data_IF_659771602056
#
_entry.id   IF_659771602056
#
_cell.length_a   1.000
_cell.length_b   1.000
_cell.length_c   1.000
_cell.angle_alpha   90.00
_cell.angle_beta   90.00
_cell.angle_gamma   90.00
#
_symmetry.space_group_name_H-M   'P 1'
#
loop_
_entity.id
_entity.type
_entity.pdbx_description
1 polymer ?
#
# COMPACT_ATOMS: atom_id res chain seq x y z
N UNK A 1 -27.10 11.88 56.17
CA UNK A 1 -27.17 10.37 56.81
C UNK A 1 -27.59 9.78 55.31
N UNK A 2 -27.10 8.89 54.73
CA UNK A 2 -26.99 7.85 53.53
C UNK A 2 -28.02 6.85 53.01
N UNK A 3 -28.98 8.14 51.92
CA UNK A 3 -29.90 7.20 51.29
C UNK A 3 -29.45 6.24 50.46
N UNK A 4 -30.03 4.71 51.00
CA UNK A 4 -29.64 3.24 49.65
C UNK A 4 -30.57 3.48 48.76
N UNK A 5 -30.04 4.09 47.17
CA UNK A 5 -30.73 3.35 46.14
C UNK A 5 -30.25 1.64 45.65
N UNK A 6 -31.34 1.27 45.73
CA UNK A 6 -30.98 -0.19 45.09
C UNK A 6 -31.02 -0.22 43.12
N UNK A 7 -30.30 -1.01 42.92
CA UNK A 7 -29.89 -0.86 41.70
C UNK A 7 -30.83 -1.92 40.94
N UNK A 8 -32.08 -2.67 40.68
CA UNK A 8 -32.25 -3.76 39.91
C UNK A 8 -31.62 -3.93 38.29
N UNK A 9 -31.25 -5.01 38.31
CA UNK A 9 -30.46 -5.86 37.05
C UNK A 9 -31.80 -6.44 36.32
N UNK A 10 -31.86 -6.01 34.95
CA UNK A 10 -32.89 -6.53 34.25
C UNK A 10 -32.17 -7.67 33.07
N UNK A 11 -32.28 -8.67 33.30
CA UNK A 11 -31.63 -9.89 32.13
C UNK A 11 -32.41 -9.76 31.16
N UNK A 12 -32.18 -9.07 29.88
CA UNK A 12 -32.90 -9.66 28.36
C UNK A 12 -31.85 -10.62 27.70
N UNK A 13 -32.53 -11.59 27.82
CA UNK A 13 -32.57 -12.53 26.71
C UNK A 13 -32.61 -12.21 25.32
N UNK A 14 -31.77 -11.97 24.30
CA UNK A 14 -31.78 -11.59 22.71
C UNK A 14 -31.27 -13.12 22.63
N UNK A 15 -32.64 -13.71 21.76
CA UNK A 15 -33.07 -14.95 21.06
C UNK A 15 -32.42 -14.58 19.79
N UNK A 16 -31.31 -15.51 18.99
CA UNK A 16 -30.11 -15.02 18.15
C UNK A 16 -30.82 -15.92 17.23
N UNK A 17 -32.11 -15.37 16.11
CA UNK A 17 -32.54 -16.24 14.91
C UNK A 17 -31.02 -16.30 13.62
N UNK A 18 -31.07 -17.86 13.71
CA UNK A 18 -29.83 -17.99 12.82
C UNK A 18 -30.31 -17.61 11.35
N UNK A 19 -30.16 -16.50 10.41
CA UNK A 19 -30.84 -17.15 9.03
C UNK A 19 -29.91 -18.45 7.91
N UNK A 20 -31.27 -19.07 8.05
CA UNK A 20 -30.84 -20.14 6.76
C UNK A 20 -31.18 -19.40 5.67
N UNK A 21 -29.69 -18.85 4.69
CA UNK A 21 -29.65 -18.72 3.69
C UNK A 21 -28.76 -18.80 2.86
N UNK A 22 -28.88 -20.06 2.05
CA UNK A 22 -28.10 -20.40 1.03
C UNK A 22 -27.63 -19.97 -0.27
N UNK A 23 -26.30 -19.20 0.11
CA UNK A 23 -25.95 -18.60 -1.53
C UNK A 23 -25.43 -19.82 -2.30
N UNK A 24 -26.08 -19.66 -3.10
CA UNK A 24 -25.50 -20.86 -4.38
C UNK A 24 -24.38 -20.34 -4.82
N UNK A 25 -22.96 -21.18 -4.56
CA UNK A 25 -21.93 -20.69 -5.25
C UNK A 25 -22.10 -21.74 -6.24
N UNK A 26 -22.55 -20.41 -7.13
CA UNK A 26 -22.13 -20.87 -8.93
C UNK A 26 -20.35 -21.41 -9.15
N UNK A 27 -20.40 -23.13 -8.99
CA UNK A 27 -19.35 -23.37 -9.35
C UNK A 27 -18.68 -22.88 -10.96
N UNK A 28 -17.09 -22.51 -10.44
CA UNK A 28 -16.28 -21.83 -11.20
C UNK A 28 -16.45 -22.65 -12.35
N UNK A 29 -16.46 -22.58 -13.93
CA UNK A 29 -16.43 -23.45 -15.10
C UNK A 29 -14.70 -23.88 -15.41
N UNK A 30 -14.16 -23.74 -14.39
CA UNK A 30 -12.73 -24.36 -14.85
C UNK A 30 -12.44 -26.09 -14.19
N UNK A 31 -11.83 -26.78 -14.93
CA UNK A 31 -11.43 -27.75 -14.17
C UNK A 31 -10.55 -27.60 -12.45
N UNK A 32 -10.04 -28.83 -11.67
CA UNK A 32 -9.50 -27.99 -10.77
C UNK A 32 -8.56 -27.27 -11.00
N UNK A 33 -7.63 -27.46 -12.15
CA UNK A 33 -6.53 -26.60 -12.62
C UNK A 33 -6.99 -25.17 -12.30
N UNK A 34 -8.05 -24.77 -12.72
CA UNK A 34 -8.45 -23.19 -12.39
C UNK A 34 -8.40 -22.57 -11.63
N UNK A 35 -8.30 -23.29 -10.06
CA UNK A 35 -8.47 -22.75 -8.89
C UNK A 35 -6.85 -22.16 -8.95
N UNK A 36 -6.00 -22.95 -9.11
CA UNK A 36 -4.31 -23.37 -9.01
C UNK A 36 -3.64 -21.86 -9.18
N UNK A 37 -4.02 -21.00 -10.37
CA UNK A 37 -3.35 -20.07 -10.96
C UNK A 37 -4.69 -18.69 -11.01
N UNK A 38 -5.98 -19.25 -10.44
CA UNK A 38 -6.50 -18.08 -9.88
C UNK A 38 -6.01 -17.43 -8.58
N UNK A 39 -5.75 -18.53 -8.18
CA UNK A 39 -4.90 -17.93 -6.46
C UNK A 39 -3.80 -17.25 -6.84
N UNK A 40 -2.75 -16.98 -7.68
CA UNK A 40 -1.88 -16.69 -7.53
C UNK A 40 -1.97 -15.41 -7.85
N UNK A 41 -1.83 -14.10 -7.40
CA UNK A 41 -1.80 -12.68 -7.82
C UNK A 41 -0.98 -12.48 -8.58
N UNK A 42 -0.77 -11.91 -9.48
CA UNK A 42 0.42 -11.44 -10.52
C UNK A 42 0.62 -9.66 -10.19
N UNK A 43 1.71 -9.06 -10.31
CA UNK A 43 1.68 -7.57 -11.11
C UNK A 43 1.06 -7.00 -12.19
N UNK A 44 0.45 -6.42 -12.01
CA UNK A 44 0.29 -5.34 -13.67
C UNK A 44 1.06 -5.36 -14.31
N UNK A 45 2.25 -4.74 -13.75
CA UNK A 45 3.54 -4.49 -14.64
C UNK A 45 3.91 -5.51 -15.33
N UNK A 46 4.04 -6.58 -14.81
CA UNK A 46 4.72 -8.17 -15.61
C UNK A 46 3.59 -8.32 -16.32
N UNK A 47 2.11 -8.80 -16.14
CA UNK A 47 0.87 -8.29 -17.03
C UNK A 47 0.85 -7.79 -18.64
N UNK A 48 1.51 -6.67 -18.22
CA UNK A 48 1.44 -5.34 -19.55
C UNK A 48 3.06 -5.59 -20.05
N UNK A 49 4.52 -6.07 -19.87
CA UNK A 49 5.34 -6.52 -19.99
C UNK A 49 5.36 -7.89 -20.66
N UNK A 50 4.63 -8.52 -20.74
CA UNK A 50 4.59 -10.07 -21.48
C UNK A 50 2.54 -10.22 -21.81
N UNK A 51 1.98 -9.97 -22.51
CA UNK A 51 0.79 -10.17 -22.72
C UNK A 51 0.38 -11.50 -23.05
N UNK A 52 1.43 -11.31 -24.24
CA UNK A 52 0.93 -12.54 -25.13
C UNK A 52 0.87 -13.84 -24.94
N UNK A 53 1.75 -14.29 -23.90
CA UNK A 53 1.58 -16.05 -23.30
C UNK A 53 0.48 -15.96 -22.46
N UNK A 54 -0.13 -15.24 -21.95
CA UNK A 54 -1.76 -14.73 -21.48
C UNK A 54 -2.97 -14.45 -22.27
N UNK A 55 -2.84 -14.56 -23.43
CA UNK A 55 -4.23 -14.13 -24.03
C UNK A 55 -4.79 -16.03 -23.68
N UNK A 56 -6.52 -15.83 -23.46
CA UNK A 56 -7.12 -16.66 -23.10
C UNK A 56 -7.08 -16.91 -21.46
N UNK A 57 -6.25 -17.01 -20.75
CA UNK A 57 -5.99 -16.90 -19.50
C UNK A 57 -6.46 -16.26 -18.43
N UNK A 58 -6.95 -16.84 -17.23
CA UNK A 58 -7.57 -16.46 -16.23
C UNK A 58 -6.26 -15.65 -15.27
N UNK A 59 -6.32 -14.23 -15.03
CA UNK A 59 -5.29 -13.54 -14.10
C UNK A 59 -5.81 -13.16 -12.87
N UNK A 60 -5.28 -12.92 -12.01
CA UNK A 60 -6.09 -12.19 -10.36
C UNK A 60 -4.69 -11.16 -10.44
N UNK A 61 -5.15 -9.90 -10.79
CA UNK A 61 -4.47 -8.97 -10.22
C UNK A 61 -4.85 -8.00 -8.57
N UNK A 62 -3.97 -7.44 -8.16
CA UNK A 62 -4.04 -6.67 -7.26
C UNK A 62 -3.99 -5.24 -7.43
N UNK A 63 -4.88 -4.26 -7.56
CA UNK A 63 -4.86 -2.74 -8.16
C UNK A 63 -4.96 -1.43 -7.17
N UNK A 64 -5.07 -0.43 -7.60
CA UNK A 64 -5.75 0.70 -6.48
C UNK A 64 -6.36 1.39 -7.72
N UNK A 65 -7.73 1.21 -7.42
CA UNK A 65 -8.68 1.80 -8.46
C UNK A 65 -8.49 3.93 -8.63
N UNK A 66 -8.59 4.25 -9.78
CA UNK A 66 -9.13 5.70 -9.89
C UNK A 66 -10.16 5.76 -10.04
N UNK A 67 -10.73 4.94 -11.19
CA UNK A 67 -12.63 5.09 -11.00
C UNK A 67 -13.20 4.28 -12.35
N UNK A 68 -13.94 5.04 -12.94
CA UNK A 68 -14.24 4.72 -14.27
C UNK A 68 -13.34 5.11 -15.35
N UNK A 69 -13.31 4.47 -16.51
CA UNK A 69 -12.49 5.27 -17.66
C UNK A 69 -13.40 5.66 -19.24
N UNK A 70 -13.38 5.81 -19.82
CA UNK A 70 -13.79 5.40 -21.38
C UNK A 70 -13.14 4.79 -22.31
N UNK A 71 -14.24 4.55 -22.90
CA UNK A 71 -13.81 3.36 -23.96
C UNK A 71 -13.65 4.21 -25.08
N UNK A 72 -12.60 4.85 -25.80
CA UNK A 72 -12.49 5.79 -26.44
C UNK A 72 -11.64 5.13 -28.36
N UNK A 73 -12.22 3.69 -27.93
CA UNK A 73 -12.27 3.37 -29.30
C UNK A 73 -13.11 1.65 -29.55
N UNK A 74 -14.15 1.59 -30.25
CA UNK A 74 -15.11 0.51 -30.16
C UNK A 74 -14.99 -0.50 -31.39
N UNK A 75 -13.91 0.04 -32.25
CA UNK A 75 -14.29 -0.38 -34.05
C UNK A 75 -13.74 -1.90 -34.17
N UNK A 76 -12.34 -2.18 -33.10
CA UNK A 76 -12.15 -3.49 -33.28
C UNK A 76 -11.95 -4.27 -32.18
N UNK A 77 -12.60 -4.37 -31.06
CA UNK A 77 -12.79 -4.76 -29.73
C UNK A 77 -14.44 -5.55 -29.64
N UNK A 78 -14.31 -6.71 -28.65
CA UNK A 78 -15.81 -7.42 -28.16
C UNK A 78 -16.11 -6.12 -26.93
N UNK A 79 -15.55 -4.97 -27.03
CA UNK A 79 -15.73 -4.17 -25.33
C UNK A 79 -16.20 -3.50 -25.95
N UNK A 80 -17.72 -3.05 -26.56
CA UNK A 80 -18.53 -1.91 -26.03
C UNK A 80 -19.05 -1.41 -25.38
N UNK A 81 -18.78 -0.25 -25.51
CA UNK A 81 -19.59 0.81 -24.48
C UNK A 81 -20.64 0.81 -23.86
N UNK A 82 -21.99 0.52 -25.09
CA UNK A 82 -23.03 -0.30 -24.24
C UNK A 82 -23.46 -1.53 -23.11
N UNK A 83 -22.75 -2.16 -23.57
CA UNK A 83 -22.09 -3.72 -22.56
C UNK A 83 -21.40 -3.49 -21.55
N UNK A 84 -20.06 -3.03 -21.90
CA UNK A 84 -19.10 -2.81 -20.88
C UNK A 84 -18.38 -1.73 -20.26
N UNK A 85 -18.13 -1.27 -18.79
CA UNK A 85 -17.52 -0.13 -18.34
C UNK A 85 -15.95 -0.58 -18.57
N UNK A 86 -15.49 0.36 -19.07
CA UNK A 86 -14.04 0.39 -18.66
C UNK A 86 -13.43 1.19 -17.25
N UNK A 87 -12.38 0.62 -16.52
CA UNK A 87 -12.07 0.44 -15.12
C UNK A 87 -10.57 1.54 -15.52
N UNK A 88 -10.09 2.59 -14.75
CA UNK A 88 -9.03 2.86 -14.95
C UNK A 88 -8.58 2.63 -13.19
N UNK A 89 -7.19 2.08 -13.31
CA UNK A 89 -6.33 1.62 -12.01
C UNK A 89 -5.27 1.96 -12.29
N UNK A 90 -4.56 1.82 -11.20
CA UNK A 90 -2.91 1.36 -11.00
C UNK A 90 -2.66 0.31 -10.27
N UNK A 91 -1.17 0.03 -10.88
CA UNK A 91 -1.09 -2.12 -10.25
C UNK A 91 -0.61 -1.65 -9.01
N UNK A 92 -0.70 -2.62 -8.00
CA UNK A 92 -0.29 -2.40 -6.52
C UNK A 92 0.96 -2.29 -6.40
N UNK A 93 1.94 -2.11 -7.12
CA UNK A 93 3.43 -2.11 -7.55
C UNK A 93 3.96 -0.80 -8.24
N UNK A 94 2.82 0.05 -8.28
CA UNK A 94 3.00 1.54 -9.23
C UNK A 94 3.24 2.35 -8.09
N UNK A 95 4.15 3.06 -8.37
CA UNK A 95 5.17 4.10 -7.86
C UNK A 95 4.19 5.36 -7.49
N UNK A 96 3.10 5.43 -7.42
CA UNK A 96 1.67 6.66 -7.38
C UNK A 96 2.31 8.47 -6.75
N UNK A 97 3.49 8.33 -6.01
CA UNK A 97 4.22 9.36 -6.04
C UNK A 97 5.22 10.29 -7.27
N UNK A 98 5.31 9.01 -8.26
CA UNK A 98 5.97 9.73 -9.71
C UNK A 98 5.17 10.29 -10.32
N UNK A 99 5.13 11.26 -11.24
CA UNK A 99 3.65 12.06 -11.71
C UNK A 99 3.52 11.71 -12.54
N UNK A 100 4.85 10.58 -13.60
CA UNK A 100 4.43 10.16 -14.87
C UNK A 100 3.59 8.74 -14.48
N UNK A 101 3.92 8.09 -13.34
CA UNK A 101 2.75 7.11 -13.31
C UNK A 101 1.77 7.15 -12.46
N UNK A 102 2.05 8.19 -12.05
CA UNK A 102 0.29 8.87 -11.30
C UNK A 102 -0.96 9.07 -12.68
N UNK A 103 -0.02 10.01 -13.46
CA UNK A 103 -1.20 10.77 -14.55
C UNK A 103 -1.24 9.42 -15.97
N UNK A 104 -0.69 8.11 -15.59
CA UNK A 104 -0.97 6.79 -16.62
C UNK A 104 -1.66 5.53 -16.14
N UNK A 105 -2.71 5.72 -15.83
CA UNK A 105 -2.90 4.48 -15.00
C UNK A 105 -3.52 3.42 -16.37
N UNK A 106 -3.93 2.60 -16.16
CA UNK A 106 -4.20 1.32 -16.77
C UNK A 106 -5.72 1.67 -17.18
N UNK A 107 -5.97 1.32 -18.54
CA UNK A 107 -7.75 1.25 -18.52
C UNK A 107 -8.30 0.37 -19.23
N UNK A 108 -7.33 -0.86 -19.39
CA UNK A 108 -7.90 -2.11 -20.13
C UNK A 108 -8.24 -2.97 -19.24
N UNK A 109 -8.98 -2.83 -18.54
CA UNK A 109 -10.01 -3.51 -17.51
C UNK A 109 -11.49 -3.50 -17.86
N UNK A 110 -11.90 -4.41 -18.02
CA UNK A 110 -13.38 -4.16 -18.55
C UNK A 110 -14.51 -5.08 -17.73
N UNK A 111 -16.22 -4.20 -17.00
CA UNK A 111 -16.50 -4.79 -16.51
C UNK A 111 -18.06 -5.27 -17.19
N UNK A 112 -18.69 -6.14 -17.51
CA UNK A 112 -19.72 -5.84 -18.13
C UNK A 112 -20.85 -5.62 -16.95
N UNK A 113 -21.69 -4.45 -18.03
CA UNK A 113 -22.58 -4.16 -17.19
C UNK A 113 -23.72 -4.69 -16.42
N UNK A 114 -24.51 -4.06 -15.58
CA UNK A 114 -25.27 -5.30 -14.71
C UNK A 114 -24.77 -6.16 -14.18
N UNK A 115 -23.54 -6.64 -14.10
CA UNK A 115 -23.38 -8.08 -13.29
C UNK A 115 -22.82 -7.24 -12.07
N UNK A 116 -22.72 -8.73 -11.30
CA UNK A 116 -22.16 -8.09 -9.77
C UNK A 116 -20.93 -7.80 -9.71
N UNK A 117 -20.20 -7.88 -10.43
CA UNK A 117 -18.43 -6.77 -10.21
C UNK A 117 -18.97 -5.72 -10.36
N UNK A 118 -20.04 -4.91 -11.26
CA UNK A 118 -20.09 -3.60 -11.98
C UNK A 118 -21.05 -2.98 -10.83
N UNK A 119 -21.77 -3.93 -10.13
CA UNK A 119 -22.63 -3.37 -8.87
C UNK A 119 -21.78 -2.81 -7.87
N UNK A 120 -20.52 -3.75 -7.94
CA UNK A 120 -19.81 -3.85 -6.48
C UNK A 120 -18.24 -3.18 -6.47
N UNK A 121 -18.32 -2.43 -7.73
CA UNK A 121 -17.47 -1.29 -8.17
C UNK A 121 -18.02 0.41 -7.98
N UNK A 122 -19.50 0.06 -8.62
CA UNK A 122 -20.55 1.12 -8.16
C UNK A 122 -20.12 1.88 -7.03
N UNK A 123 -19.59 3.01 -7.39
CA UNK A 123 -19.15 4.20 -6.39
C UNK A 123 -18.22 3.88 -5.39
N UNK A 124 -17.07 2.67 -6.42
CA UNK A 124 -16.15 2.59 -5.39
C UNK A 124 -15.10 3.86 -5.36
N UNK A 125 -14.49 4.60 -4.17
CA UNK A 125 -13.63 5.18 -3.88
C UNK A 125 -12.32 5.09 -4.62
N UNK A 126 -11.83 6.57 -5.25
CA UNK A 126 -10.56 6.46 -5.71
C UNK A 126 -9.48 5.78 -4.41
N UNK A 127 -8.18 5.53 -4.90
CA UNK A 127 -7.31 4.77 -4.09
C UNK A 127 -8.48 3.54 -3.19
N UNK A 128 -9.02 3.01 -3.52
CA UNK A 128 -9.62 1.78 -3.20
C UNK A 128 -8.75 0.80 -3.63
N UNK A 129 -8.44 -0.21 -3.15
CA UNK A 129 -7.65 -1.68 -3.78
C UNK A 129 -8.34 -2.78 -3.64
N UNK A 130 -7.80 -3.44 -4.34
CA UNK A 130 -9.22 -4.45 -4.84
C UNK A 130 -8.10 -5.48 -5.60
N UNK A 131 -8.44 -7.18 -5.55
CA UNK A 131 -8.18 -8.30 -6.04
C UNK A 131 -9.28 -7.97 -7.41
N UNK A 132 -8.77 -8.17 -8.03
CA UNK A 132 -9.57 -8.30 -9.84
C UNK A 132 -8.96 -9.73 -10.17
N UNK A 133 -10.06 -10.74 -10.56
CA UNK A 133 -9.95 -11.61 -11.70
C UNK A 133 -10.99 -11.60 -12.58
N UNK A 134 -10.31 -11.71 -13.86
CA UNK A 134 -10.30 -11.61 -15.15
C UNK A 134 -9.67 -12.80 -16.34
N UNK A 135 -9.96 -12.56 -17.69
CA UNK A 135 -9.58 -13.00 -18.38
C UNK A 135 -9.00 -12.30 -19.16
N UNK A 136 -7.66 -12.08 -19.91
CA UNK A 136 -6.73 -11.76 -20.88
C UNK A 136 -7.46 -11.96 -22.04
N UNK A 137 -8.60 -11.11 -22.77
CA UNK A 137 -9.43 -11.49 -23.57
C UNK A 137 -8.98 -11.21 -24.91
N UNK A 138 -7.68 -10.16 -25.09
CA UNK A 138 -7.87 -9.58 -25.93
C UNK A 138 -6.56 -9.09 -26.19
N UNK A 139 -5.24 -8.76 -27.08
CA UNK A 139 -4.46 -8.38 -26.65
C UNK A 139 -4.25 -7.18 -28.70
N UNK A 140 -4.44 -5.96 -28.03
CA UNK A 140 -4.46 -5.10 -29.09
C UNK A 140 -3.29 -3.59 -29.01
N UNK A 141 -2.58 -3.77 -30.01
CA UNK A 141 -1.88 -2.75 -30.06
C UNK A 141 -0.43 -3.15 -28.96
N UNK A 142 -0.50 -4.58 -28.34
CA UNK A 142 0.75 -4.55 -27.40
C UNK A 142 0.13 -4.82 -26.18
N UNK A 143 -0.95 -4.07 -25.86
CA UNK A 143 -2.13 -3.88 -24.79
C UNK A 143 -2.77 -5.09 -24.46
N UNK A 144 -3.24 -5.91 -23.02
CA UNK A 144 -3.66 -6.80 -22.64
C UNK A 144 -5.05 -6.28 -22.38
N UNK A 145 -6.49 -6.79 -22.79
CA UNK A 145 -7.56 -6.48 -22.26
C UNK A 145 -8.30 -7.30 -21.59
N UNK A 146 -8.59 -7.27 -20.39
CA UNK A 146 -9.42 -7.84 -19.37
C UNK A 146 -10.81 -7.69 -19.44
N UNK A 147 -10.83 -8.74 -19.14
CA UNK A 147 -12.60 -9.06 -18.80
C UNK A 147 -12.51 -9.59 -17.85
N UNK A 148 -13.11 -8.53 -16.80
CA UNK A 148 -13.09 -8.39 -15.27
C UNK A 148 -14.58 -9.33 -14.94
N UNK A 149 -14.34 -10.63 -14.33
CA UNK A 149 -14.97 -11.76 -13.45
C UNK A 149 -15.34 -11.79 -12.32
N UNK A 150 -14.51 -11.16 -11.57
CA UNK A 150 -14.65 -11.11 -10.17
C UNK A 150 -13.96 -10.13 -9.82
N UNK A 151 -14.20 -9.09 -8.39
CA UNK A 151 -13.74 -8.28 -7.65
C UNK A 151 -14.06 -8.71 -5.86
N UNK A 152 -12.69 -8.41 -5.26
CA UNK A 152 -13.04 -8.04 -4.14
C UNK A 152 -11.85 -6.80 -3.37
N UNK A 153 -12.61 -6.58 -2.62
CA UNK A 153 -12.14 -5.39 -1.62
C UNK A 153 -11.01 -5.67 -0.89
N UNK A 154 -9.91 -5.11 -0.51
CA UNK A 154 -8.90 -4.96 0.35
C UNK A 154 -8.98 -3.53 1.50
N UNK A 155 -9.06 -4.08 2.84
CA UNK A 155 -8.71 -3.15 3.79
C UNK A 155 -7.34 -2.19 3.54
N UNK A 156 -6.66 -2.65 3.38
CA UNK A 156 -5.23 -2.09 3.44
C UNK A 156 -5.37 -1.37 1.83
N UNK A 157 -5.14 -0.49 1.78
CA UNK A 157 -5.43 1.22 1.08
C UNK A 157 -4.34 2.11 1.17
N UNK A 158 -3.73 3.02 -0.38
CA UNK A 158 -2.88 3.91 -0.41
C UNK A 158 -3.74 5.41 0.07
N UNK A 159 -3.80 6.30 0.84
CA UNK A 159 -4.73 7.25 0.88
C UNK A 159 -4.40 8.80 0.63
N UNK A 160 -4.60 9.12 -0.52
CA UNK A 160 -4.68 11.22 -0.51
C UNK A 160 -3.53 11.70 0.56
N UNK A 161 -4.09 11.55 1.96
CA UNK A 161 -3.07 12.31 2.99
C UNK A 161 -1.67 11.62 3.27
N UNK A 162 -1.66 10.48 3.04
CA UNK A 162 -0.27 9.37 2.97
C UNK A 162 0.68 9.68 1.42
N UNK A 163 -0.08 10.00 0.81
CA UNK A 163 0.44 10.26 -0.85
C UNK A 163 1.06 11.54 -0.72
N UNK A 164 0.60 12.38 -0.52
CA UNK A 164 0.77 13.82 -0.24
C UNK A 164 2.20 14.11 0.55
N UNK A 165 1.93 13.16 1.81
CA UNK A 165 3.31 13.30 2.56
C UNK A 165 4.41 12.50 1.69
N UNK A 166 4.32 11.31 0.97
CA UNK A 166 5.39 10.75 0.11
C UNK A 166 5.70 11.66 -0.62
N UNK A 167 5.44 12.24 -1.43
CA UNK A 167 5.50 13.40 -2.46
C UNK A 167 6.12 14.23 -1.65
N UNK A 168 5.48 15.01 -0.65
CA UNK A 168 6.24 15.88 0.30
C UNK A 168 7.84 15.77 0.67
N UNK A 169 8.01 14.34 1.24
CA UNK A 169 9.25 13.45 1.15
C UNK A 169 10.01 13.71 0.45
N UNK A 170 9.50 13.10 -0.70
CA UNK A 170 10.53 12.93 -1.76
C UNK A 170 11.16 14.14 -2.11
N UNK A 171 10.26 15.60 -2.20
CA UNK A 171 10.83 17.06 -2.43
C UNK A 171 11.60 17.72 -1.53
N UNK A 172 11.53 17.05 -0.18
CA UNK A 172 12.05 17.82 0.78
C UNK A 172 13.65 16.92 0.78
N UNK A 173 13.74 15.44 0.74
CA UNK A 173 14.81 15.09 0.41
C UNK A 173 15.78 15.71 -0.72
N UNK A 174 15.14 16.00 -1.70
CA UNK A 174 16.02 16.47 -2.68
C UNK A 174 16.37 18.13 -3.20
N UNK A 175 16.05 18.62 -2.03
CA UNK A 175 16.29 19.95 -1.17
C UNK A 175 17.12 19.53 -0.08
N UNK A 176 17.58 18.21 0.00
CA UNK A 176 18.25 18.44 1.35
C UNK A 176 17.98 18.48 2.62
N UNK A 177 16.59 18.82 2.67
CA UNK A 177 15.94 18.53 4.36
C UNK A 177 15.97 17.39 5.21
N UNK A 178 16.84 16.83 4.84
CA UNK A 178 16.65 15.42 5.89
C UNK A 178 15.90 15.55 6.72
N UNK A 179 15.96 16.17 7.91
CA UNK A 179 15.03 16.35 9.07
C UNK A 179 13.57 16.40 8.64
N UNK A 180 13.36 17.08 7.94
CA UNK A 180 12.03 17.37 7.22
C UNK A 180 11.27 16.79 6.33
N UNK A 181 12.36 15.99 5.38
CA UNK A 181 11.65 14.95 4.94
C UNK A 181 11.55 13.56 5.64
N UNK A 182 12.60 13.30 6.87
CA UNK A 182 12.18 12.27 7.59
C UNK A 182 10.95 12.57 8.33
N UNK A 183 10.38 13.11 9.15
CA UNK A 183 9.23 13.78 9.31
C UNK A 183 8.03 13.87 8.45
N UNK A 184 7.96 14.45 6.97
CA UNK A 184 7.42 14.43 6.25
C UNK A 184 7.10 12.62 6.04
N UNK A 185 7.49 11.53 5.34
CA UNK A 185 7.79 10.37 5.59
C UNK A 185 6.89 9.62 6.45
N UNK A 186 7.64 9.92 7.98
CA UNK A 186 6.70 9.39 9.26
C UNK A 186 5.62 10.05 9.41
N UNK A 187 5.13 10.79 9.05
CA UNK A 187 3.47 11.52 8.75
C UNK A 187 2.50 10.66 7.30
N UNK A 188 3.57 10.42 6.61
CA UNK A 188 3.15 9.16 5.75
C UNK A 188 2.91 7.45 5.72
N UNK A 189 3.08 7.30 7.34
CA UNK A 189 2.73 6.10 8.10
C UNK A 189 1.39 5.97 8.56
N UNK A 190 0.93 6.06 7.59
CA UNK A 190 -0.98 4.98 7.93
C UNK A 190 -1.12 3.76 8.39
N UNK A 191 -1.53 3.63 9.28
CA UNK A 191 -2.09 1.99 9.61
C UNK A 191 -2.83 0.78 8.99
N UNK A 192 -3.15 1.88 7.47
CA UNK A 192 -4.42 1.57 6.73
C UNK A 192 -3.42 1.26 5.37
N UNK A 193 -2.24 1.95 5.45
CA UNK A 193 -1.35 1.29 4.35
C UNK A 193 -1.05 -0.14 3.72
N UNK A 194 -0.85 -0.70 2.44
CA UNK A 194 -0.28 -1.81 2.15
C UNK A 194 1.06 -1.56 2.69
N UNK A 195 1.11 -3.46 3.07
CA UNK A 195 2.40 -3.64 4.05
C UNK A 195 4.10 -3.41 3.22
N UNK A 196 4.18 -3.44 1.90
CA UNK A 196 5.19 -3.02 1.19
C UNK A 196 5.13 -1.13 1.16
N UNK A 197 4.11 -0.82 0.57
CA UNK A 197 4.32 0.52 0.84
C UNK A 197 4.84 1.53 2.05
N UNK A 198 4.20 0.35 3.38
CA UNK A 198 4.97 1.11 4.72
C UNK A 198 6.23 0.58 4.81
N UNK A 199 7.07 -0.76 4.55
CA UNK A 199 8.13 -0.93 4.25
C UNK A 199 8.75 0.21 3.58
N UNK A 200 8.34 0.32 2.46
CA UNK A 200 9.17 1.86 1.77
C UNK A 200 9.32 2.90 2.39
N UNK A 201 8.17 3.61 2.67
CA UNK A 201 7.91 5.06 3.64
C UNK A 201 9.39 4.26 4.31
N UNK A 202 8.82 3.74 5.94
CA UNK A 202 10.40 3.21 6.61
C UNK A 202 11.55 3.57 6.17
N UNK A 203 11.77 2.67 4.87
CA UNK A 203 13.01 2.94 4.69
C UNK A 203 13.90 4.65 3.74
N UNK A 204 12.36 5.42 3.63
CA UNK A 204 12.77 6.20 3.09
C UNK A 204 12.84 7.08 3.92
N UNK A 205 12.22 7.49 4.90
CA UNK A 205 12.45 7.90 6.29
C UNK A 205 14.05 7.86 7.23
N UNK A 206 13.90 6.36 7.22
CA UNK A 206 15.18 6.07 7.81
C UNK A 206 16.77 6.40 6.96
N UNK A 207 16.19 6.45 5.61
CA UNK A 207 17.49 7.29 5.07
C UNK A 207 17.72 8.60 5.11
N UNK A 208 16.84 9.13 5.36
CA UNK A 208 16.67 10.76 5.46
C UNK A 208 17.05 10.96 6.70
N UNK A 209 16.83 10.22 7.66
CA UNK A 209 17.30 10.45 9.08
C UNK A 209 18.95 9.92 9.19
N UNK A 210 19.60 9.03 8.84
CA UNK A 210 21.13 8.60 8.43
C UNK A 210 21.72 9.86 7.81
N UNK A 211 21.04 10.64 6.54
CA UNK A 211 21.53 12.02 6.24
C UNK A 211 21.80 13.14 6.83
N UNK A 212 20.56 12.93 8.13
CA UNK A 212 20.57 13.80 9.05
C UNK A 212 21.43 13.93 10.34
N UNK A 213 22.45 12.99 10.32
CA UNK A 213 23.31 12.20 11.36
C UNK A 213 22.59 11.90 12.35
N UNK A 214 20.63 11.11 12.32
CA UNK A 214 20.31 10.37 13.43
C UNK A 214 20.54 9.09 12.69
N UNK A 215 21.36 8.64 13.15
CA UNK A 215 21.58 6.92 12.52
C UNK A 215 20.80 6.04 13.94
N UNK A 216 21.04 6.30 15.27
CA UNK A 216 20.26 5.60 16.28
C UNK A 216 19.03 5.97 15.97
N UNK A 217 18.18 6.40 15.51
CA UNK A 217 16.56 6.94 15.34
C UNK A 217 16.25 5.93 14.11
N UNK A 218 17.09 5.99 13.08
CA UNK A 218 17.16 5.67 11.76
C UNK A 218 16.65 3.53 11.94
N UNK A 219 17.84 3.49 12.49
CA UNK A 219 17.80 1.62 12.94
C UNK A 219 16.88 1.49 13.98
N UNK A 220 16.25 2.45 15.16
CA UNK A 220 14.85 1.92 15.68
C UNK A 220 13.89 2.08 15.23
N UNK A 221 13.93 2.94 13.97
CA UNK A 221 12.61 2.89 12.77
C UNK A 221 12.42 1.66 12.48
N UNK A 222 13.59 0.84 11.55
CA UNK A 222 13.62 0.17 10.67
C UNK A 222 13.07 -1.26 11.42
N UNK A 223 13.69 -1.30 12.66
CA UNK A 223 12.99 -2.08 13.96
C UNK A 223 11.81 -2.43 14.14
N UNK A 224 11.19 -1.23 13.95
CA UNK A 224 9.85 -1.52 14.40
C UNK A 224 8.95 -1.76 13.11
N UNK A 225 9.10 -1.74 12.29
CA UNK A 225 8.72 -1.58 10.81
C UNK A 225 8.54 -2.98 10.76
N UNK A 226 9.76 -3.67 10.67
CA UNK A 226 10.33 -5.00 10.25
C UNK A 226 9.60 -6.16 11.59
N UNK A 227 9.34 -5.66 12.28
CA UNK A 227 8.59 -6.26 13.53
C UNK A 227 7.14 -6.05 13.00
N UNK A 228 6.24 -5.14 12.30
CA UNK A 228 4.87 -5.14 11.99
C UNK A 228 4.88 -5.44 10.57
N UNK A 229 5.43 -5.24 9.75
CA UNK A 229 5.25 -5.44 7.99
C UNK A 229 6.01 -6.88 8.31
N UNK A 230 6.85 -7.69 8.80
CA UNK A 230 7.10 -8.97 8.92
C UNK A 230 8.52 -8.51 8.27
N UNK A 231 9.14 -10.07 7.45
CA UNK A 231 10.24 -10.05 6.51
C UNK A 231 10.47 -9.34 5.18
N UNK A 232 10.64 -7.90 4.90
CA UNK A 232 11.22 -7.26 4.11
C UNK A 232 12.50 -7.43 3.90
N UNK A 233 12.98 -8.05 2.97
CA UNK A 233 14.52 -8.44 2.69
C UNK A 233 15.24 -6.90 2.85
N UNK A 234 14.83 -5.91 2.01
CA UNK A 234 15.40 -4.92 1.57
C UNK A 234 15.95 -3.88 3.16
N UNK A 235 14.46 -3.85 3.91
CA UNK A 235 14.99 -3.19 5.47
C UNK A 235 15.59 -4.12 6.41
N UNK A 236 15.19 -5.59 6.46
CA UNK A 236 16.35 -6.18 6.84
C UNK A 236 18.20 -6.47 6.75
N UNK A 237 18.36 -6.34 5.00
CA UNK A 237 19.49 -5.82 4.84
C UNK A 237 20.47 -4.58 5.18
N UNK A 238 19.29 -3.79 5.18
CA UNK A 238 19.37 -2.25 5.56
C UNK A 238 19.91 -1.99 6.96
N UNK A 239 18.76 -2.78 8.12
CA UNK A 239 19.04 -2.68 9.46
C UNK A 239 20.26 -3.36 9.92
N UNK A 240 20.50 -4.82 9.04
CA UNK A 240 21.76 -5.61 9.43
C UNK A 240 23.26 -4.56 9.63
N UNK A 241 23.19 -4.03 8.30
CA UNK A 241 24.41 -2.86 7.92
C UNK A 241 24.33 -2.01 8.62
N UNK A 242 23.44 -1.41 8.86
CA UNK A 242 23.57 -0.25 10.00
C UNK A 242 23.71 -0.10 11.41
N UNK A 243 23.93 -1.24 11.95
CA UNK A 243 23.76 -1.88 13.09
C UNK A 243 25.27 -2.13 13.80
N UNK A 244 25.67 -3.14 12.21
CA UNK A 244 26.71 -3.30 12.45
C UNK A 244 28.23 -2.06 11.72
N UNK A 245 27.08 -0.68 11.40
CA UNK A 245 28.15 0.56 11.60
C UNK A 245 28.03 1.15 12.82
N UNK A 246 26.97 1.00 12.81
CA UNK A 246 26.83 1.98 14.74
C UNK A 246 27.57 1.00 15.80
N UNK A 247 28.41 -0.35 15.64
CA UNK A 247 28.68 -1.35 16.70
C UNK A 247 30.20 -0.29 16.34
N UNK A 248 30.41 -0.51 15.15
CA UNK A 248 31.86 -0.26 14.37
C UNK A 248 32.40 1.73 15.05
N UNK A 249 31.77 2.05 15.06
CA UNK A 249 31.76 3.60 15.79
C UNK A 249 32.32 3.93 16.58
N UNK A 250 33.40 4.01 16.83
CA UNK A 250 34.18 4.09 18.17
C UNK A 250 33.64 5.35 18.84
N UNK A 251 33.10 4.71 20.01
CA UNK A 251 32.35 4.95 21.81
C UNK A 251 32.75 6.55 21.44
N UNK A 252 32.22 7.44 21.44
CA UNK A 252 32.72 9.24 21.02
C UNK A 252 32.34 9.31 22.19
N UNK A 253 32.10 8.68 23.27
CA UNK A 253 32.58 9.00 24.93
C UNK A 253 34.10 9.31 24.70
N UNK A 254 34.60 10.57 24.30
CA UNK A 254 35.50 11.23 25.13
C UNK A 254 35.48 12.09 25.77
N UNK A 255 35.57 11.51 27.35
CA UNK A 255 35.57 11.83 28.55
C UNK A 255 35.74 13.93 28.26
N UNK A 256 34.94 14.56 28.30
CA UNK A 256 34.85 15.83 28.70
C UNK A 256 36.32 16.47 29.03
N UNK A 257 37.34 16.86 28.88
CA UNK A 257 38.52 17.31 29.56
C UNK A 257 37.82 17.94 30.97
N UNK A 258 38.58 17.86 31.99
CA UNK A 258 37.32 18.33 33.22
C UNK A 258 38.37 19.83 32.84
N UNK A 259 37.23 20.52 33.06
CA UNK A 259 37.27 22.41 32.96
C UNK A 259 38.31 21.99 33.94
N UNK A 260 39.29 23.69 33.20
CA UNK A 260 40.12 24.03 33.64
C UNK A 260 39.79 24.88 35.34
N UNK A 261 40.08 24.23 36.15
CA UNK A 261 40.14 24.55 37.48
C UNK A 261 40.29 26.21 37.57
N UNK A 262 39.04 26.83 37.97
CA UNK A 262 39.38 28.58 38.18
C UNK A 262 40.00 28.67 39.36
N UNK A 263 41.45 29.42 38.73
CA UNK A 263 42.68 29.83 39.69
C UNK A 263 41.79 30.67 39.93
N UNK A 264 42.18 31.31 41.88
CA UNK A 264 41.70 32.45 42.58
C UNK A 264 41.77 33.80 42.20
N UNK A 265 40.94 34.32 41.57
CA UNK A 265 40.57 35.44 42.04
C UNK A 265 41.30 36.26 42.82
N UNK A 266 42.72 36.97 42.43
CA UNK A 266 43.43 37.97 43.32
C UNK A 266 42.59 39.30 43.19
N UNK A 267 41.84 39.68 44.16
CA UNK A 267 41.06 40.55 44.70
C UNK A 267 42.70 41.81 44.96
N UNK A 268 43.12 42.75 44.05
CA UNK A 268 43.71 43.59 44.45
C UNK A 268 43.04 44.70 45.01
N UNK A 269 43.71 45.06 46.54
CA UNK A 269 43.26 46.06 47.23
C UNK A 269 42.96 47.32 46.58
#
# INVERSE_FOLDING_TARGET
MKSSLICTILLAMTVVAQPKGGVGQQKPRGGWWGNLLSERTMELSRLVDRPEGLRGHSVSLVIQLRGEGRIDNPFHTRFEAETYISLEAWGDDAELWVREVYDRPFQHLFVKRGSEVARTLDGAPEYSRWVLTGEVAEIVKGMPWIDVASARQLKARLDEPSLVNIVKGYMLRDLKRWDAAASAFHAADGVTLPRHVRAMIAREEAKALVRGGKMTLAVSRLEAVVRVVGEDPRSAALLKAWRARLERAPSRHRPSKPAPKSGPVIESR
#
